data_IF_489332410179
#
_entry.id   IF_489332410179
#
_cell.length_a   1.000
_cell.length_b   1.000
_cell.length_c   1.000
_cell.angle_alpha   90.00
_cell.angle_beta   90.00
_cell.angle_gamma   90.00
#
_symmetry.space_group_name_H-M   'P 1'
#
loop_
_entity.id
_entity.type
_entity.pdbx_description
1 polymer ?
#
# COMPACT_ATOMS: atom_id res chain seq x y z
N UNK A 1 14.90 22.43 -4.73
CA UNK A 1 14.14 22.09 -4.20
C UNK A 1 14.24 20.71 -3.85
N UNK A 2 14.72 20.19 -2.50
CA UNK A 2 15.36 18.96 -2.47
C UNK A 2 14.59 17.77 -2.50
N UNK A 3 14.62 16.89 -3.60
CA UNK A 3 13.65 15.56 -3.80
C UNK A 3 13.76 14.56 -2.12
N UNK A 4 12.64 14.56 -2.09
CA UNK A 4 12.43 13.94 -1.12
C UNK A 4 13.22 12.59 -1.02
N UNK A 5 13.56 11.68 0.29
CA UNK A 5 14.29 10.90 0.30
C UNK A 5 13.20 9.58 0.95
N UNK A 6 12.87 9.02 -0.12
CA UNK A 6 12.48 7.94 -0.12
C UNK A 6 13.15 6.26 0.73
N UNK A 7 13.23 6.04 1.48
CA UNK A 7 13.94 4.77 1.57
C UNK A 7 13.38 3.56 1.82
N UNK A 8 13.90 2.68 1.46
CA UNK A 8 13.42 1.28 1.33
C UNK A 8 14.02 0.60 2.70
N UNK A 9 13.65 -0.37 3.46
CA UNK A 9 13.68 -0.67 5.14
C UNK A 9 12.97 -1.90 5.48
N UNK A 10 13.47 -2.57 6.06
CA UNK A 10 12.81 -3.86 6.52
C UNK A 10 11.60 -3.07 7.31
N UNK A 11 10.78 -3.37 7.27
CA UNK A 11 9.13 -2.52 8.28
C UNK A 11 9.41 -3.18 9.66
N UNK A 12 9.22 -1.75 10.46
CA UNK A 12 9.04 -2.12 11.99
C UNK A 12 8.57 -3.27 12.69
N UNK A 13 8.89 -3.84 13.24
CA UNK A 13 8.20 -4.70 14.27
C UNK A 13 7.63 -4.90 15.17
N UNK A 14 6.99 -3.22 15.43
CA UNK A 14 5.69 -2.46 15.92
C UNK A 14 4.49 -2.84 15.16
N UNK A 15 4.76 -3.24 13.69
CA UNK A 15 4.06 -3.19 13.07
C UNK A 15 2.78 -4.26 13.38
N UNK A 16 1.18 -4.06 12.82
CA UNK A 16 0.19 -5.12 12.79
C UNK A 16 1.04 -5.81 11.89
N UNK A 17 1.49 -5.71 10.51
CA UNK A 17 1.96 -6.38 9.42
C UNK A 17 3.19 -7.07 9.69
N UNK A 18 4.04 -6.63 10.81
CA UNK A 18 4.92 -7.62 10.83
C UNK A 18 4.27 -9.05 11.91
N UNK A 19 3.45 -8.48 12.97
CA UNK A 19 2.74 -9.64 13.69
C UNK A 19 2.02 -10.74 12.70
N UNK A 20 1.57 -10.25 11.56
CA UNK A 20 1.07 -11.07 10.35
C UNK A 20 1.60 -11.72 9.68
N UNK A 21 2.72 -11.72 8.99
CA UNK A 21 3.57 -12.37 8.64
C UNK A 21 4.32 -13.67 9.23
N UNK A 22 3.64 -14.51 8.18
CA UNK A 22 4.34 -16.24 7.74
C UNK A 22 5.04 -16.26 6.53
N UNK A 23 5.85 -17.66 6.79
CA UNK A 23 6.67 -17.82 5.63
C UNK A 23 5.98 -17.57 4.33
N UNK A 24 6.61 -17.27 3.45
CA UNK A 24 5.84 -17.18 2.23
C UNK A 24 5.55 -16.04 1.64
N UNK A 25 4.72 -15.28 3.14
CA UNK A 25 4.37 -14.07 2.93
C UNK A 25 4.88 -12.65 1.89
N UNK A 26 4.71 -11.95 1.15
CA UNK A 26 5.40 -11.10 0.50
C UNK A 26 5.23 -9.83 1.45
N UNK A 27 6.18 -9.22 1.95
CA UNK A 27 6.33 -7.99 2.77
C UNK A 27 7.19 -6.67 2.48
N UNK A 28 6.99 -5.77 1.87
CA UNK A 28 8.02 -4.42 1.57
C UNK A 28 7.64 -3.44 2.50
N UNK A 29 8.29 -2.34 2.13
CA UNK A 29 9.06 -1.22 3.68
C UNK A 29 9.48 -0.23 3.11
N UNK A 30 8.33 1.04 3.01
CA UNK A 30 9.10 1.92 2.68
C UNK A 30 9.00 3.36 3.92
N UNK A 31 9.65 4.18 3.80
CA UNK A 31 9.82 5.18 5.34
C UNK A 31 10.02 6.45 4.31
N UNK A 32 9.24 7.46 4.66
CA UNK A 32 10.32 8.91 4.35
C UNK A 32 9.79 9.66 6.11
N UNK A 33 10.72 10.96 6.02
CA UNK A 33 11.17 11.79 7.26
C UNK A 33 9.68 12.97 6.99
N UNK A 34 8.26 12.69 7.86
CA UNK A 34 7.58 13.18 8.36
C UNK A 34 6.68 13.11 9.86
N UNK A 35 6.46 14.35 10.22
CA UNK A 35 5.56 14.26 11.53
C UNK A 35 4.10 14.43 11.32
N UNK A 36 3.32 14.60 10.86
CA UNK A 36 2.68 14.45 9.70
C UNK A 36 1.70 13.32 10.53
N UNK A 37 -0.06 13.91 10.96
CA UNK A 37 -0.49 12.82 11.19
C UNK A 37 -0.96 11.80 10.25
N UNK A 38 -1.64 10.33 10.63
CA UNK A 38 -1.60 9.91 9.97
C UNK A 38 -2.94 9.73 8.97
N UNK A 39 -4.20 10.59 9.21
CA UNK A 39 -5.00 11.01 8.72
C UNK A 39 -4.48 11.65 7.41
N UNK A 40 -3.96 12.81 7.42
CA UNK A 40 -3.62 13.67 6.41
C UNK A 40 -2.45 12.99 5.88
N UNK A 41 -1.26 11.97 6.10
CA UNK A 41 -0.80 11.33 5.72
C UNK A 41 -1.49 10.31 4.31
N UNK A 42 -2.47 9.80 5.22
CA UNK A 42 -3.65 8.80 4.03
C UNK A 42 -3.89 9.56 2.84
N UNK A 43 -4.90 11.13 3.36
CA UNK A 43 -5.05 12.01 2.72
C UNK A 43 -4.42 12.27 1.27
N UNK A 44 -3.38 12.73 1.64
CA UNK A 44 -2.58 13.35 0.70
C UNK A 44 -1.21 12.38 -0.32
N UNK A 45 -1.22 10.95 0.31
CA UNK A 45 -0.58 9.89 -0.17
C UNK A 45 -1.55 8.89 -1.20
N UNK A 46 -3.10 9.23 -1.00
CA UNK A 46 -3.86 8.29 -1.80
C UNK A 46 -4.78 8.89 -2.71
N UNK A 47 -3.84 10.72 -3.14
CA UNK A 47 -4.70 11.30 -4.16
C UNK A 47 -3.96 10.84 -5.01
N UNK A 48 -4.40 9.60 -5.72
CA UNK A 48 -3.42 8.82 -6.86
C UNK A 48 -3.38 10.05 -8.12
N UNK A 49 -2.69 10.47 -8.85
CA UNK A 49 -2.69 10.51 -10.25
C UNK A 49 -2.91 9.96 -11.45
N UNK A 50 -3.81 10.73 -11.93
CA UNK A 50 -4.40 10.21 -13.54
C UNK A 50 -3.66 8.62 -13.77
N UNK A 51 -2.40 8.83 -13.99
CA UNK A 51 -1.45 7.54 -14.21
C UNK A 51 -1.63 6.29 -13.40
N UNK A 52 -2.07 6.88 -12.20
CA UNK A 52 -1.95 5.62 -11.28
C UNK A 52 -3.52 4.86 -11.66
N UNK A 53 -4.49 5.87 -11.71
CA UNK A 53 -5.97 5.65 -12.18
C UNK A 53 -5.89 4.86 -12.97
N UNK A 54 -5.22 4.84 -14.28
CA UNK A 54 -4.87 4.03 -15.47
C UNK A 54 -4.32 3.01 -15.02
N UNK A 55 -3.43 3.09 -14.15
CA UNK A 55 -2.93 1.31 -14.08
C UNK A 55 -3.88 0.77 -13.41
N UNK A 56 -4.87 0.99 -12.36
CA UNK A 56 -5.42 0.26 -11.72
C UNK A 56 -6.90 0.08 -12.86
N UNK A 57 -7.44 0.87 -13.56
CA UNK A 57 -8.28 0.43 -14.49
C UNK A 57 -7.47 -0.92 -15.01
N UNK A 58 -6.37 -0.45 -15.66
CA UNK A 58 -5.77 -2.21 -16.55
C UNK A 58 -5.89 -3.17 -15.42
N UNK A 59 -5.51 -2.90 -14.15
CA UNK A 59 -5.34 -4.04 -13.02
C UNK A 59 -6.60 -4.39 -13.25
N UNK A 60 -7.31 -3.64 -13.48
CA UNK A 60 -9.15 -4.61 -13.02
C UNK A 60 -9.81 -5.04 -14.04
N UNK A 61 -9.54 -4.49 -14.97
CA UNK A 61 -10.08 -5.32 -16.88
C UNK A 61 -9.11 -6.13 -16.82
N UNK A 62 -8.00 -6.59 -16.01
CA UNK A 62 -7.61 -7.86 -16.12
C UNK A 62 -7.60 -8.81 -14.95
N UNK A 63 -7.86 -8.60 -13.49
CA UNK A 63 -9.06 -9.36 -12.99
C UNK A 63 -10.20 -9.85 -13.04
N UNK A 64 -10.85 -9.28 -13.88
CA UNK A 64 -12.03 -9.48 -14.56
C UNK A 64 -11.96 -10.82 -15.37
N UNK A 65 -11.09 -10.37 -16.39
CA UNK A 65 -10.82 -11.94 -17.26
C UNK A 65 -11.03 -13.13 -16.32
N UNK A 66 -9.77 -13.10 -14.85
CA UNK A 66 -9.57 -14.51 -14.42
C UNK A 66 -10.79 -14.39 -13.20
N UNK A 67 -11.81 -13.94 -13.38
CA UNK A 67 -12.77 -14.14 -12.45
C UNK A 67 -12.30 -13.94 -10.85
N UNK A 68 -11.80 -12.58 -10.58
CA UNK A 68 -10.92 -11.88 -9.63
C UNK A 68 -12.39 -10.73 -9.14
N UNK A 69 -12.16 -10.98 -7.98
CA UNK A 69 -13.17 -9.69 -7.59
C UNK A 69 -12.50 -8.23 -8.00
N UNK A 70 -13.30 -7.78 -8.94
CA UNK A 70 -12.48 -6.31 -9.14
C UNK A 70 -14.04 -5.63 -9.18
N UNK A 71 -13.49 -4.43 -8.31
CA UNK A 71 -14.32 -3.33 -7.96
C UNK A 71 -14.06 -2.22 -9.39
N UNK A 72 -15.14 -1.41 -9.54
CA UNK A 72 -14.80 -0.23 -9.87
C UNK A 72 -13.49 0.28 -9.75
N UNK A 73 -12.67 0.94 -10.29
CA UNK A 73 -11.49 1.92 -9.88
C UNK A 73 -11.64 2.78 -8.56
N UNK A 74 -13.10 3.09 -9.03
CA UNK A 74 -13.46 4.26 -7.42
C UNK A 74 -13.92 3.02 -6.40
N UNK A 75 -13.80 1.64 -6.36
CA UNK A 75 -14.44 0.97 -5.51
C UNK A 75 -13.22 0.93 -4.14
N UNK A 76 -12.04 0.33 -5.07
CA UNK A 76 -10.66 0.20 -4.90
C UNK A 76 -9.90 1.19 -4.38
N UNK A 77 -10.07 2.85 -4.97
CA UNK A 77 -9.93 3.99 -4.19
C UNK A 77 -10.57 4.54 -3.10
N UNK A 78 -12.18 3.81 -2.82
CA UNK A 78 -12.89 4.12 -1.53
C UNK A 78 -12.48 2.71 -0.59
N UNK A 79 -11.73 1.91 -1.04
CA UNK A 79 -11.23 0.98 -0.07
C UNK A 79 -10.13 1.40 0.78
N UNK A 80 -9.03 1.74 0.26
CA UNK A 80 -7.96 2.54 0.42
C UNK A 80 -8.01 3.53 1.46
N UNK A 81 -9.49 4.23 1.12
CA UNK A 81 -10.17 5.10 2.25
C UNK A 81 -10.13 4.63 3.53
N UNK A 82 -10.77 3.58 3.63
CA UNK A 82 -11.10 3.01 4.96
C UNK A 82 -10.11 2.19 5.28
N UNK A 83 -10.55 1.36 6.64
CA UNK A 83 -9.39 1.38 7.43
C UNK A 83 -9.22 -0.02 8.23
N UNK A 84 -9.07 -1.14 8.50
CA UNK A 84 -9.11 -2.63 9.11
C UNK A 84 -8.84 -1.52 10.78
N UNK A 85 -7.92 -1.53 10.96
CA UNK A 85 -7.12 -0.81 12.17
C UNK A 85 -6.69 0.32 11.59
N UNK A 86 -7.28 1.69 12.65
CA UNK A 86 -7.19 2.71 13.03
C UNK A 86 -6.95 3.77 13.95
N UNK A 87 -5.58 4.30 14.16
CA UNK A 87 -5.63 4.59 15.41
C UNK A 87 -4.32 5.52 14.63
N UNK A 88 -3.59 6.84 16.10
CA UNK A 88 -2.98 7.90 15.65
C UNK A 88 -1.58 7.28 15.09
N UNK A 89 -0.99 5.95 15.83
CA UNK A 89 0.01 4.96 15.39
C UNK A 89 -0.10 4.26 14.04
N UNK A 90 -1.17 3.75 14.09
CA UNK A 90 -1.25 2.58 12.85
C UNK A 90 -2.17 2.81 12.26
N UNK A 91 -2.48 2.30 10.74
CA UNK A 91 -3.47 2.25 9.98
C UNK A 91 -3.53 1.18 9.05
N UNK A 92 -4.08 0.41 8.85
CA UNK A 92 -4.06 -1.00 8.21
C UNK A 92 -5.43 -1.02 7.17
N UNK A 93 -5.15 -0.81 6.00
CA UNK A 93 -6.56 -1.13 4.82
C UNK A 93 -6.07 -2.44 4.39
N UNK A 94 -7.18 -2.81 3.70
CA UNK A 94 -7.12 -4.06 3.19
C UNK A 94 -8.10 -5.27 2.77
N UNK A 95 -7.73 -6.23 2.11
CA UNK A 95 -9.42 -7.63 2.04
C UNK A 95 -8.64 -8.76 1.60
N UNK A 96 -9.42 -9.47 2.11
CA UNK A 96 -9.29 -10.76 1.82
C UNK A 96 -10.00 -11.32 0.19
N UNK A 97 -8.90 -11.72 -0.51
CA UNK A 97 -9.64 -12.24 -2.05
C UNK A 97 -9.60 -14.11 -2.32
N UNK A 98 -9.87 -14.31 -3.31
CA UNK A 98 -9.81 -16.02 -3.44
C UNK A 98 -8.61 -16.25 -3.64
N UNK A 99 -7.34 -15.50 -4.42
CA UNK A 99 -6.71 -15.55 -4.51
C UNK A 99 -5.49 -15.48 -3.68
N UNK A 100 -5.25 -14.17 -3.20
CA UNK A 100 -4.13 -13.48 -2.03
C UNK A 100 -5.64 -12.81 -1.38
N UNK A 101 -4.39 -12.69 -0.51
CA UNK A 101 -4.89 -11.20 0.79
C UNK A 101 -3.88 -10.46 0.84
N UNK A 102 -4.90 -9.36 1.18
CA UNK A 102 -3.53 -8.07 1.10
C UNK A 102 -3.65 -7.03 2.32
N UNK A 103 -2.60 -6.66 2.73
CA UNK A 103 -3.16 -5.05 3.88
C UNK A 103 -2.02 -4.41 3.28
N UNK A 104 -1.91 -2.89 3.56
CA UNK A 104 -1.44 -1.87 3.40
C UNK A 104 -1.44 -1.20 4.61
N UNK A 105 -0.50 -0.93 5.42
CA UNK A 105 0.18 0.27 6.53
C UNK A 105 0.55 1.72 6.65
N UNK A 106 0.21 2.25 7.17
CA UNK A 106 0.61 3.54 7.51
C UNK A 106 1.20 3.85 8.90
N UNK A 107 2.13 3.66 9.15
CA UNK A 107 2.88 3.68 10.70
C UNK A 107 3.69 4.83 10.78
N UNK A 108 3.87 5.33 12.07
CA UNK A 108 3.71 6.69 12.36
C UNK A 108 4.56 6.37 13.46
N UNK A 109 6.19 6.65 13.18
CA UNK A 109 6.96 6.50 14.62
C UNK A 109 8.38 7.24 14.64
N UNK A 110 9.13 7.80 15.48
CA UNK A 110 10.12 8.64 15.43
C UNK A 110 10.36 9.54 14.68
N UNK A 111 9.02 9.95 14.17
CA UNK A 111 9.50 11.14 12.65
C UNK A 111 9.67 10.82 11.44
N UNK A 112 8.88 9.50 11.48
CA UNK A 112 9.10 9.24 10.42
C UNK A 112 7.15 8.68 10.09
N UNK A 113 7.07 8.81 8.90
CA UNK A 113 6.14 7.46 7.77
C UNK A 113 6.37 6.58 7.80
N UNK A 114 5.91 5.79 7.78
CA UNK A 114 6.32 4.09 7.36
C UNK A 114 5.17 3.86 6.42
N UNK A 115 5.16 2.90 5.28
CA UNK A 115 4.15 2.43 4.50
C UNK A 115 4.78 0.92 4.08
N UNK A 116 4.01 -0.06 4.44
CA UNK A 116 4.12 -1.45 3.85
C UNK A 116 2.87 -1.77 3.21
N UNK A 117 3.25 -3.38 2.13
CA UNK A 117 2.06 -3.71 2.10
C UNK A 117 2.81 -5.33 2.06
N UNK A 118 1.59 -6.21 2.39
CA UNK A 118 1.67 -7.41 3.16
C UNK A 118 0.49 -8.29 2.49
N UNK A 119 1.36 -9.19 1.73
CA UNK A 119 0.23 -9.91 0.41
C UNK A 119 0.47 -11.54 1.24
N UNK A 120 -0.41 -12.44 0.91
CA UNK A 120 -0.16 -13.49 1.15
C UNK A 120 -1.17 -14.42 0.05
N UNK A 121 -0.37 -14.77 -0.96
CA UNK A 121 -1.01 -15.71 -2.42
C UNK A 121 -1.40 -17.06 -1.67
N UNK A 122 -2.75 -17.49 -1.77
CA UNK A 122 -3.24 -18.52 -1.62
C UNK A 122 -3.14 -19.37 -2.73
N UNK A 123 -2.66 -19.33 -3.87
CA UNK A 123 -2.54 -19.99 -5.38
C UNK A 123 -1.38 -19.48 -5.82
N UNK A 124 -1.33 -20.01 -7.29
CA UNK A 124 -0.64 -20.17 -8.15
C UNK A 124 -0.59 -18.80 -8.83
N UNK A 125 -2.48 -18.53 -9.05
CA UNK A 125 -2.92 -17.39 -9.79
C UNK A 125 -2.49 -16.26 -8.91
N UNK A 126 -2.85 -16.08 -7.32
CA UNK A 126 -1.94 -14.97 -6.70
C UNK A 126 -0.64 -14.67 -6.98
N UNK A 127 -0.06 -15.45 -7.14
CA UNK A 127 1.62 -15.65 -7.23
C UNK A 127 2.29 -15.42 -8.45
N UNK A 128 1.80 -15.50 -9.44
CA UNK A 128 1.46 -15.19 -10.64
C UNK A 128 1.11 -13.16 -10.77
N UNK A 129 0.15 -13.22 -10.28
CA UNK A 129 -0.54 -11.77 -10.08
C UNK A 129 0.26 -10.81 -9.57
N UNK A 130 1.31 -10.84 -8.51
CA UNK A 130 1.71 -10.65 -7.19
C UNK A 130 2.59 -10.48 -8.13
N UNK A 131 3.70 -11.27 -8.76
CA UNK A 131 4.83 -10.82 -9.57
C UNK A 131 4.70 -9.94 -10.54
N UNK A 132 3.39 -10.22 -11.49
CA UNK A 132 3.34 -9.09 -12.89
C UNK A 132 3.05 -7.44 -12.29
N UNK A 133 2.23 -7.15 -11.19
CA UNK A 133 2.00 -5.96 -10.26
C UNK A 133 3.27 -5.39 -9.84
N UNK A 134 4.04 -6.01 -9.14
CA UNK A 134 5.06 -5.74 -8.39
C UNK A 134 5.98 -4.50 -8.88
N UNK A 135 6.34 -4.32 -9.79
CA UNK A 135 7.30 -3.03 -10.53
C UNK A 135 6.31 -1.91 -10.36
N UNK A 136 4.89 -2.06 -10.70
CA UNK A 136 3.98 -0.91 -10.52
C UNK A 136 3.78 -0.38 -9.09
N UNK A 137 3.62 -1.80 -8.76
CA UNK A 137 3.56 -1.29 -6.91
C UNK A 137 4.66 -0.38 -6.45
N UNK A 138 5.81 -1.15 -6.93
CA UNK A 138 7.08 -0.43 -5.86
C UNK A 138 7.11 1.34 -6.71
N UNK A 139 6.71 1.22 -7.68
CA UNK A 139 6.46 2.66 -7.99
C UNK A 139 5.54 3.68 -7.85
N UNK A 140 4.45 2.86 -7.18
CA UNK A 140 3.38 3.57 -6.97
C UNK A 140 3.56 3.87 -4.99
N UNK A 141 4.02 3.25 -4.64
CA UNK A 141 4.15 3.14 -3.04
C UNK A 141 5.49 4.12 -2.88
N UNK A 142 6.57 4.60 -3.97
CA UNK A 142 7.22 5.23 -3.65
C UNK A 142 6.90 6.55 -4.04
N UNK A 143 5.59 6.63 -4.63
CA UNK A 143 5.45 8.07 -5.48
C UNK A 143 4.38 8.24 -4.03
N UNK A 144 3.27 7.41 -3.27
CA UNK A 144 3.09 7.70 -2.26
C UNK A 144 3.59 8.56 -0.94
N UNK A 145 4.34 7.85 -1.01
CA UNK A 145 5.44 8.22 0.05
C UNK A 145 5.86 9.94 0.04
N UNK A 146 6.55 9.89 -1.53
CA UNK A 146 7.66 11.21 -2.03
C UNK A 146 6.44 12.34 -1.87
N UNK A 147 4.93 12.22 -2.04
CA UNK A 147 3.98 13.01 -2.12
C UNK A 147 3.53 13.06 -0.77
N UNK A 148 3.56 12.86 0.27
CA UNK A 148 3.56 13.10 1.77
C UNK A 148 4.94 13.21 2.20
N UNK A 149 5.63 13.55 1.58
CA UNK A 149 7.00 14.17 2.25
C UNK A 149 7.34 15.53 1.74
N UNK A 150 6.34 15.95 0.20
CA UNK A 150 6.46 17.15 -0.46
C UNK A 150 5.82 17.95 0.57
N UNK A 151 4.12 17.30 0.98
CA UNK A 151 3.13 18.36 1.38
C UNK A 151 3.54 17.98 2.91
N UNK A 152 4.28 17.90 3.29
CA UNK A 152 5.30 17.48 4.76
C UNK A 152 6.30 17.19 5.74
N UNK A 153 7.06 18.39 5.12
CA UNK A 153 8.59 18.10 4.72
C UNK A 153 8.87 17.97 6.32
#
# INVERSE_FOLDING_TARGET
MIKPRVETIEYPQISALWHRRQKGDFLDGYRVKSSVRLSDAQNVGFQFPIWVKMLLSVRNQFMAIFGLKSGSGDSFVELLRSFELGNEAERVIGMNDKHLDFRISLLRDGGYIYMATWVRPHNMFGRAYLAMVLPFHIVICRNICARIARAYP
#
